data_IF_239622963320
#
_entry.id   IF_239622963320
#
_cell.length_a   1.000
_cell.length_b   1.000
_cell.length_c   1.000
_cell.angle_alpha   90.00
_cell.angle_beta   90.00
_cell.angle_gamma   90.00
#
_symmetry.space_group_name_H-M   'P 1'
#
loop_
_entity.id
_entity.type
_entity.pdbx_description
1 polymer ?
#
# COMPACT_ATOMS: atom_id res chain seq x y z
N UNK A 1 -1.25 17.05 -2.47
CA UNK A 1 -1.78 15.63 -1.70
C UNK A 1 -0.85 15.64 -0.12
N UNK A 2 -1.75 15.46 0.97
CA UNK A 2 -1.57 15.60 2.17
C UNK A 2 -1.14 14.63 2.25
N UNK A 3 -0.01 13.76 3.41
CA UNK A 3 -0.14 12.47 3.95
C UNK A 3 -1.28 12.37 4.70
N UNK A 4 -2.05 11.13 4.53
CA UNK A 4 -3.33 10.93 5.68
C UNK A 4 -2.87 10.43 7.21
N UNK A 5 -3.17 11.45 7.54
CA UNK A 5 -2.64 10.77 8.85
C UNK A 5 -3.48 9.56 9.22
N UNK A 6 -2.18 8.88 9.85
CA UNK A 6 -2.55 7.39 10.33
C UNK A 6 -3.34 7.00 11.59
N UNK A 7 -3.81 8.25 12.35
CA UNK A 7 -4.66 8.46 13.36
C UNK A 7 -6.37 7.95 12.44
N UNK A 8 -6.21 8.90 11.81
CA UNK A 8 -7.95 9.11 10.59
C UNK A 8 -7.90 7.97 10.27
N UNK A 9 -6.85 7.16 9.60
CA UNK A 9 -6.85 5.80 9.09
C UNK A 9 -7.36 4.70 9.78
N UNK A 10 -6.68 4.07 10.89
CA UNK A 10 -6.96 3.82 11.88
C UNK A 10 -8.47 3.70 12.39
N UNK A 11 -8.67 5.43 12.62
CA UNK A 11 -10.29 5.16 12.53
C UNK A 11 -10.98 4.85 12.15
N UNK A 12 -11.08 5.03 10.78
CA UNK A 12 -11.69 4.61 9.54
C UNK A 12 -11.76 2.96 9.38
N UNK A 13 -11.00 2.65 9.96
CA UNK A 13 -10.70 1.16 9.18
C UNK A 13 -11.13 0.09 11.04
N UNK A 14 -11.55 1.00 12.07
CA UNK A 14 -11.87 0.47 13.38
C UNK A 14 -10.13 -0.17 13.92
N UNK A 15 -9.17 0.07 13.41
CA UNK A 15 -8.14 -0.86 13.73
C UNK A 15 -7.96 0.32 15.07
N UNK A 16 -7.48 -0.67 16.27
CA UNK A 16 -7.37 -0.38 17.78
C UNK A 16 -5.97 0.63 17.40
N UNK A 17 -5.66 1.29 18.20
CA UNK A 17 -4.52 2.08 18.18
C UNK A 17 -3.41 1.16 18.56
N UNK A 18 -3.30 0.18 19.49
CA UNK A 18 -2.11 -0.45 19.97
C UNK A 18 -1.52 -1.30 18.43
N UNK A 19 -2.27 -1.84 17.71
CA UNK A 19 -1.93 -2.32 16.37
C UNK A 19 -1.21 -1.69 15.55
N UNK A 20 0.56 -2.19 15.57
CA UNK A 20 1.64 -1.72 14.40
C UNK A 20 0.99 -1.80 13.39
N UNK A 21 1.39 -0.61 12.86
CA UNK A 21 1.53 -0.44 11.39
C UNK A 21 2.64 -0.84 10.70
N UNK A 22 2.17 -1.57 10.08
CA UNK A 22 2.91 -2.57 8.70
C UNK A 22 3.60 -1.55 7.65
N UNK A 23 3.11 -0.94 7.22
CA UNK A 23 3.16 0.17 5.72
C UNK A 23 2.03 0.11 5.00
N UNK A 24 2.37 0.50 4.19
CA UNK A 24 1.37 0.97 2.80
C UNK A 24 2.10 -0.11 1.78
N UNK A 25 1.24 -0.56 1.14
CA UNK A 25 1.26 -2.04 -0.10
C UNK A 25 0.87 -1.73 -1.26
N UNK A 26 1.49 -2.10 -2.41
CA UNK A 26 0.85 -1.92 -3.66
C UNK A 26 0.04 -3.10 -3.81
N UNK A 27 -1.62 -2.96 -4.13
CA UNK A 27 -2.55 -4.16 -3.83
C UNK A 27 -2.51 -3.97 -5.59
N UNK A 28 -2.92 -5.29 -6.17
CA UNK A 28 -3.05 -5.37 -7.38
C UNK A 28 -4.00 -6.12 -7.61
N UNK A 29 -5.79 -6.03 -7.98
CA UNK A 29 -6.89 -6.38 -7.90
C UNK A 29 -7.36 -7.45 -9.07
N UNK A 30 -6.63 -7.53 -9.67
CA UNK A 30 -6.55 -8.48 -11.14
C UNK A 30 -6.44 -9.80 -10.78
N UNK A 31 -5.15 -9.69 -10.07
CA UNK A 31 -4.28 -11.03 -9.66
C UNK A 31 -4.55 -11.00 -8.14
N UNK A 32 -5.16 -10.20 -7.21
CA UNK A 32 -5.17 -10.93 -5.97
C UNK A 32 -3.83 -10.96 -5.27
N UNK A 33 -2.67 -9.94 -6.05
CA UNK A 33 -1.40 -9.70 -5.11
C UNK A 33 -1.28 -8.59 -4.92
N UNK A 34 0.41 -8.58 -4.03
CA UNK A 34 0.72 -7.63 -3.66
C UNK A 34 2.30 -7.41 -4.15
N UNK A 35 2.42 -6.16 -4.66
CA UNK A 35 4.09 -5.57 -5.13
C UNK A 35 5.00 -6.34 -3.99
N UNK A 36 5.69 -7.82 -4.29
CA UNK A 36 7.09 -7.87 -3.46
C UNK A 36 8.05 -6.70 -3.36
N UNK A 37 8.56 -7.01 -4.97
CA UNK A 37 9.98 -6.33 -5.41
C UNK A 37 9.40 -5.87 -6.74
N UNK A 38 10.50 -4.75 -6.59
CA UNK A 38 10.41 -3.59 -8.02
C UNK A 38 12.20 -3.65 -8.10
N UNK A 39 12.34 -3.62 -9.59
CA UNK A 39 13.80 -3.24 -10.32
C UNK A 39 13.77 -2.54 -11.36
N UNK A 40 13.85 -0.96 -10.86
CA UNK A 40 13.75 -0.04 -12.04
C UNK A 40 15.21 0.24 -12.79
N UNK A 41 15.84 -0.40 -13.71
CA UNK A 41 16.86 0.02 -14.41
C UNK A 41 16.80 0.33 -15.45
N UNK A 42 17.81 1.86 -16.30
CA UNK A 42 17.46 2.31 -17.35
C UNK A 42 17.72 1.36 -18.83
N UNK A 43 17.56 -0.30 -18.61
CA UNK A 43 17.13 -1.45 -19.12
C UNK A 43 16.05 -2.36 -19.27
N UNK A 44 15.35 -1.89 -17.90
CA UNK A 44 14.49 -3.24 -17.74
C UNK A 44 13.42 -2.79 -16.35
N UNK A 45 12.55 -2.55 -16.47
CA UNK A 45 11.48 -2.92 -15.32
C UNK A 45 11.00 -4.09 -14.84
N UNK A 46 11.57 -4.77 -13.77
CA UNK A 46 11.36 -5.43 -13.19
C UNK A 46 10.09 -5.61 -11.48
N UNK A 47 8.67 -6.57 -11.60
CA UNK A 47 7.92 -6.55 -11.25
C UNK A 47 7.88 -7.70 -10.47
N UNK A 48 7.63 -8.13 -9.50
CA UNK A 48 7.51 -9.32 -8.88
C UNK A 48 6.12 -9.00 -7.84
N UNK A 49 5.35 -9.74 -7.63
CA UNK A 49 4.31 -9.75 -6.85
C UNK A 49 4.13 -11.05 -6.42
N UNK A 50 3.36 -10.87 -5.34
CA UNK A 50 3.33 -11.99 -4.62
C UNK A 50 1.72 -11.91 -3.99
N UNK A 51 0.72 -13.14 -3.63
CA UNK A 51 -0.57 -13.13 -3.10
C UNK A 51 -0.32 -12.58 -1.21
N UNK A 52 0.33 -12.68 -0.25
CA UNK A 52 0.50 -12.73 0.83
C UNK A 52 1.14 -11.55 1.10
N UNK A 53 0.63 -10.47 1.61
CA UNK A 53 0.56 -9.16 2.48
C UNK A 53 2.00 -9.05 3.10
N UNK A 54 2.67 -10.08 3.71
CA UNK A 54 3.69 -10.47 4.51
C UNK A 54 5.07 -9.74 3.89
N UNK A 55 4.62 -10.72 2.93
CA UNK A 55 6.17 -10.53 1.75
C UNK A 55 5.83 -9.30 0.78
N UNK A 56 5.30 -8.57 1.17
CA UNK A 56 4.85 -7.30 0.16
C UNK A 56 5.93 -6.47 1.12
N UNK A 57 5.92 -5.73 -0.30
CA UNK A 57 7.06 -4.54 0.19
C UNK A 57 6.13 -3.52 0.47
N UNK A 58 6.55 -3.22 2.13
CA UNK A 58 5.80 -2.26 2.52
C UNK A 58 6.94 -0.93 2.52
N UNK A 59 6.11 0.16 2.54
CA UNK A 59 6.45 1.79 2.19
C UNK A 59 5.92 2.49 3.61
N UNK A 60 6.74 3.33 3.98
CA UNK A 60 6.22 3.76 5.41
C UNK A 60 5.96 5.32 4.70
N UNK A 61 5.40 5.69 3.87
CA UNK A 61 4.60 6.95 3.00
C UNK A 61 3.94 6.22 1.79
N UNK A 62 2.63 7.25 1.94
CA UNK A 62 2.00 6.68 0.75
C UNK A 62 2.44 7.28 -0.47
N UNK A 63 2.98 8.51 -0.41
CA UNK A 63 3.82 9.23 -1.61
C UNK A 63 4.84 8.19 -1.96
N UNK A 64 5.85 7.45 -1.44
CA UNK A 64 6.85 6.85 -1.84
C UNK A 64 5.77 5.26 -2.54
N UNK A 65 4.89 4.82 -1.98
CA UNK A 65 3.78 3.85 -3.10
C UNK A 65 3.57 4.42 -4.11
N UNK A 66 2.79 5.49 -3.99
CA UNK A 66 2.55 6.09 -5.30
C UNK A 66 3.46 6.33 -6.28
N UNK A 67 4.54 7.25 -5.68
CA UNK A 67 5.79 7.81 -6.75
C UNK A 67 6.21 6.11 -7.37
N UNK A 68 5.94 4.93 -6.69
CA UNK A 68 6.45 3.84 -7.43
C UNK A 68 5.55 2.75 -8.06
N UNK A 69 4.33 3.30 -8.05
CA UNK A 69 3.00 3.62 -9.37
C UNK A 69 3.44 4.01 -10.00
N UNK A 70 3.57 5.15 -10.32
CA UNK A 70 4.07 6.05 -11.58
C UNK A 70 5.25 5.51 -11.74
N UNK A 71 6.11 5.46 -11.53
CA UNK A 71 7.63 4.84 -11.68
C UNK A 71 7.45 3.46 -12.75
N UNK A 72 6.98 2.52 -11.71
CA UNK A 72 6.40 1.43 -12.56
C UNK A 72 5.01 1.13 -13.84
N UNK A 73 4.74 2.41 -14.28
CA UNK A 73 3.45 2.36 -14.91
C UNK A 73 2.20 1.50 -14.45
N UNK A 74 2.16 1.56 -13.13
CA UNK A 74 1.04 0.72 -12.83
C UNK A 74 -0.28 0.94 -13.28
N UNK A 75 -1.24 0.44 -13.70
CA UNK A 75 -2.61 0.98 -14.47
C UNK A 75 -3.67 1.37 -12.77
N UNK A 76 -3.84 2.85 -12.59
CA UNK A 76 -4.30 2.76 -11.49
C UNK A 76 -6.01 2.27 -11.07
N UNK A 77 -6.79 1.89 -12.39
CA UNK A 77 -7.84 0.86 -12.55
C UNK A 77 -7.69 -0.73 -11.32
N UNK A 78 -6.14 -0.91 -11.50
CA UNK A 78 -5.98 -2.13 -11.37
C UNK A 78 -5.08 -2.34 -9.90
N UNK A 79 -4.51 -1.12 -10.08
CA UNK A 79 -3.53 -1.36 -9.11
C UNK A 79 -3.91 -0.18 -7.36
N UNK A 80 -4.16 -0.21 -6.83
CA UNK A 80 -4.79 0.16 -4.93
C UNK A 80 -3.32 0.47 -4.24
N UNK A 81 -3.27 1.20 -3.59
CA UNK A 81 -2.78 1.34 -2.44
C UNK A 81 -3.35 1.00 -1.11
N UNK A 82 -2.80 0.06 -0.64
CA UNK A 82 -3.58 -0.40 0.65
C UNK A 82 -2.74 -0.10 1.76
N UNK A 83 -2.81 0.30 3.05
CA UNK A 83 -2.60 0.40 4.52
C UNK A 83 -2.15 -1.34 5.16
N UNK A 84 -1.63 -1.78 5.37
CA UNK A 84 -1.42 -2.97 6.42
C UNK A 84 -1.25 -2.41 7.73
N UNK A 85 -1.30 -3.17 8.59
CA UNK A 85 -1.27 -3.30 10.03
C UNK A 85 -0.80 -4.85 10.28
N UNK A 86 0.27 -4.71 11.59
CA UNK A 86 0.70 -6.03 11.67
C UNK A 86 -0.14 -6.77 13.37
N UNK A 87 -0.71 -7.61 13.04
CA UNK A 87 -1.51 -8.39 14.23
C UNK A 87 -0.36 -9.47 14.60
N UNK A 88 0.83 -8.98 14.63
CA UNK A 88 1.72 -10.24 15.40
C UNK A 88 1.73 -11.62 14.42
N UNK A 89 0.45 -11.97 14.06
CA UNK A 89 0.61 -13.24 13.14
C UNK A 89 -0.25 -12.91 12.09
N UNK A 90 -0.53 -11.90 11.67
CA UNK A 90 -0.75 -11.92 9.86
C UNK A 90 -0.80 -9.83 9.64
N UNK A 91 -0.45 -9.60 8.36
CA UNK A 91 -0.83 -8.71 7.94
C UNK A 91 -2.16 -8.23 7.55
N UNK A 92 -2.96 -7.47 7.85
CA UNK A 92 -4.12 -7.11 7.63
C UNK A 92 -4.13 -6.01 6.87
N UNK A 93 -5.05 -5.98 5.49
CA UNK A 93 -4.55 -4.70 4.71
C UNK A 93 -5.75 -4.23 4.87
N UNK A 94 -6.11 -3.04 4.70
CA UNK A 94 -7.28 -1.92 4.01
C UNK A 94 -7.19 -1.09 2.90
N UNK A 95 -8.14 -0.36 2.19
CA UNK A 95 -8.30 0.58 1.20
C UNK A 95 -7.65 2.30 2.15
N UNK A 96 -6.90 2.51 1.71
CA UNK A 96 -6.91 3.74 1.94
C UNK A 96 -8.55 4.34 0.96
N UNK A 97 -9.18 4.89 2.04
CA UNK A 97 -10.44 5.59 1.54
C UNK A 97 -10.15 7.19 0.84
N UNK A 98 -10.40 6.95 -0.46
CA UNK A 98 -9.76 8.39 -0.72
C UNK A 98 -10.73 9.57 -0.51
N UNK A 99 -12.02 9.42 0.32
CA UNK A 99 -12.45 10.61 1.11
C UNK A 99 -11.32 11.15 2.11
N UNK A 100 -10.40 10.75 2.83
CA UNK A 100 -9.15 11.06 3.25
C UNK A 100 -8.52 12.01 2.58
N UNK A 101 -8.25 11.94 1.11
CA UNK A 101 -7.23 12.58 0.77
C UNK A 101 -7.92 14.46 -0.30
N UNK A 102 -9.55 14.00 0.11
CA UNK A 102 -10.08 15.52 -0.11
C UNK A 102 -10.81 16.20 0.66
N UNK A 103 -10.03 16.67 1.62
CA UNK A 103 -10.32 18.11 2.58
C UNK A 103 -9.45 18.88 3.08
N UNK A 104 -8.78 19.55 1.98
CA UNK A 104 -8.73 21.14 2.09
C UNK A 104 -7.93 21.66 1.14
#
# INVERSE_FOLDING_TARGET
MDEPKLETIRKNLGVEDHIPFFGYLIYRGDSDEFLAKFDISSERVLKGWHKFPDQAKSFKKVLEANRVCQQLELDPGICEIMIGFDLGKQIVVGPLDNDIVSEN
#
